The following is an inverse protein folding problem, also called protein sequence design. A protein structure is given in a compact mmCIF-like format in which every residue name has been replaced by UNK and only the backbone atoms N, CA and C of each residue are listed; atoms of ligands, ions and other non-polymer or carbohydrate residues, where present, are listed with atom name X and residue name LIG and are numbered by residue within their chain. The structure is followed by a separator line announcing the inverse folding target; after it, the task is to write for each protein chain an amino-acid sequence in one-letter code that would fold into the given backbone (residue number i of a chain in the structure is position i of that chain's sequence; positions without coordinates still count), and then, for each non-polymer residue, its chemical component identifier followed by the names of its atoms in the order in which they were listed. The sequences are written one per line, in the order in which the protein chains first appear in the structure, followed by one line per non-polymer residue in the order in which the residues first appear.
data_IF_696124193451
#
_entry.id   IF_696124193451
#
_cell.length_a   1.000
_cell.length_b   1.000
_cell.length_c   1.000
_cell.angle_alpha   90.00
_cell.angle_beta   90.00
_cell.angle_gamma   90.00
#
_symmetry.space_group_name_H-M   'P 1'
#
loop_
_entity.id
_entity.type
_entity.pdbx_description
1 polymer ?
#
# COMPACT_ATOMS: atom_id res chain seq x y z
N UNK A 1 12.05 -1.62 -0.76
CA UNK A 1 11.23 -1.22 0.31
C UNK A 1 12.18 -1.22 1.83
N UNK A 2 12.08 -0.32 2.59
CA UNK A 2 12.00 -0.29 4.12
C UNK A 2 10.95 -0.25 5.20
N UNK A 3 9.99 0.60 4.99
CA UNK A 3 9.11 0.60 5.85
C UNK A 3 7.69 1.22 5.00
N UNK A 4 6.73 0.66 5.36
CA UNK A 4 5.32 1.29 4.93
C UNK A 4 4.86 2.11 6.02
N UNK A 5 4.57 3.50 6.22
CA UNK A 5 4.34 4.04 6.61
C UNK A 5 2.82 5.16 7.10
N UNK A 6 2.14 5.03 5.90
CA UNK A 6 0.87 5.67 6.37
C UNK A 6 0.01 4.98 4.98
N UNK A 7 -1.41 5.07 5.04
CA UNK A 7 -2.34 5.11 3.62
C UNK A 7 -3.34 5.92 3.51
N UNK A 8 -4.02 6.49 2.01
CA UNK A 8 -4.63 6.93 2.01
C UNK A 8 -5.35 6.51 0.51
N UNK A 9 -6.66 6.92 0.69
CA UNK A 9 -7.87 6.91 0.04
C UNK A 9 -7.53 7.84 -1.47
N UNK A 10 -7.38 7.53 -2.48
CA UNK A 10 -7.12 8.19 -4.09
C UNK A 10 -8.37 8.17 -4.94
N UNK A 11 -8.78 9.19 -5.07
CA UNK A 11 -10.33 9.07 -5.74
C UNK A 11 -9.35 9.43 -7.04
N UNK A 12 -8.35 9.85 -7.79
CA UNK A 12 -7.62 10.11 -8.58
C UNK A 12 -7.40 8.71 -9.77
N UNK A 13 -6.92 7.16 -9.08
CA UNK A 13 -6.88 6.52 -8.82
C UNK A 13 -7.85 5.25 -9.04
N UNK A 14 -8.99 5.95 -7.95
CA UNK A 14 -9.42 4.53 -7.17
C UNK A 14 -9.02 3.52 -6.93
N UNK A 15 -8.12 3.62 -5.89
CA UNK A 15 -7.18 2.68 -5.21
C UNK A 15 -6.86 3.73 -4.04
N UNK A 16 -6.38 2.60 -2.86
CA UNK A 16 -5.73 3.14 -2.20
C UNK A 16 -3.95 3.23 -2.30
N UNK A 17 -3.27 4.22 -1.47
CA UNK A 17 -1.99 4.89 -2.19
C UNK A 17 -0.96 4.37 -0.48
N UNK A 18 -0.16 4.27 -0.66
CA UNK A 18 0.39 3.61 0.78
C UNK A 18 1.88 4.23 0.32
N UNK A 19 2.07 5.06 1.85
CA UNK A 19 3.34 5.89 2.06
C UNK A 19 4.53 5.04 1.85
N UNK A 20 5.74 5.24 0.67
CA UNK A 20 6.71 3.87 0.85
C UNK A 20 7.99 4.97 1.26
N UNK A 21 8.97 4.14 2.36
CA UNK A 21 9.98 4.50 2.92
C UNK A 21 10.79 3.37 1.88
N UNK A 22 11.93 3.80 1.33
CA UNK A 22 12.77 3.56 0.67
C UNK A 22 13.87 3.34 1.50
N UNK A 23 14.95 2.34 1.04
CA UNK A 23 15.54 1.46 1.77
C UNK A 23 16.82 2.47 0.89
N UNK A 24 17.60 3.23 1.90
CA UNK A 24 18.75 3.85 2.03
C UNK A 24 19.03 5.59 1.37
N UNK A 25 17.32 5.41 1.37
CA UNK A 25 16.82 6.88 0.91
C UNK A 25 16.27 7.92 1.93
N UNK A 26 16.34 9.06 2.19
CA UNK A 26 16.27 9.64 3.04
C UNK A 26 14.36 10.22 3.16
N UNK A 27 13.66 10.79 4.21
CA UNK A 27 12.22 10.41 4.39
C UNK A 27 11.68 11.56 3.19
N UNK A 28 12.47 12.25 2.66
CA UNK A 28 12.03 13.33 1.63
C UNK A 28 11.92 12.79 0.36
N UNK A 29 12.28 11.51 -0.35
CA UNK A 29 11.91 10.42 -0.96
C UNK A 29 10.83 9.85 -0.95
N UNK A 30 10.20 9.58 0.10
CA UNK A 30 9.07 8.67 0.55
C UNK A 30 7.92 9.29 -0.80
N UNK A 31 7.28 8.36 -1.35
CA UNK A 31 6.51 8.34 -2.41
C UNK A 31 5.18 7.17 -2.04
N UNK A 32 4.57 8.04 -2.47
CA UNK A 32 2.88 7.19 -2.23
C UNK A 32 2.70 6.53 -3.51
N UNK A 33 2.33 5.10 -3.35
CA UNK A 33 2.42 3.92 -4.60
C UNK A 33 1.24 3.51 -4.27
N UNK A 34 0.76 3.00 -5.22
CA UNK A 34 -0.63 2.35 -5.38
C UNK A 34 -0.76 0.89 -5.05
N UNK A 35 -1.68 1.13 -4.15
CA UNK A 35 -1.72 -0.46 -3.59
C UNK A 35 -1.79 -1.68 -4.60
N UNK A 36 -2.32 -1.60 -5.16
CA UNK A 36 -2.78 -2.88 -6.40
C UNK A 36 -1.37 -2.75 -6.83
N UNK A 37 -0.23 -1.67 -7.08
CA UNK A 37 0.78 -1.76 -8.07
C UNK A 37 1.35 -2.73 -6.61
N UNK A 38 1.78 -1.81 -5.81
CA UNK A 38 2.93 -2.21 -4.80
C UNK A 38 2.20 -3.40 -4.33
N UNK A 39 1.17 -3.84 -4.04
CA UNK A 39 0.61 -5.61 -4.16
C UNK A 39 1.29 -6.55 -5.21
N UNK A 40 1.73 -6.06 -6.49
CA UNK A 40 1.92 -7.19 -7.34
C UNK A 40 3.71 -6.97 -7.11
N UNK A 41 4.25 -6.27 -6.48
CA UNK A 41 5.71 -6.44 -6.64
C UNK A 41 5.95 -6.86 -5.05
N UNK A 42 5.35 -6.50 -3.82
CA UNK A 42 5.57 -6.85 -2.57
C UNK A 42 4.93 -7.23 -1.59
N UNK A 43 3.39 -8.50 -2.42
CA UNK A 43 2.58 -8.74 -1.63
C UNK A 43 2.80 -8.97 0.02
N UNK A 44 3.73 -9.58 -0.10
CA UNK A 44 3.92 -10.25 1.58
C UNK A 44 3.78 -9.44 2.63
N UNK A 45 4.46 -8.19 2.10
CA UNK A 45 4.76 -6.82 3.03
C UNK A 45 3.55 -5.98 2.99
N UNK A 46 3.05 -6.10 2.09
CA UNK A 46 1.59 -5.03 1.98
C UNK A 46 0.73 -5.87 2.60
N UNK A 47 0.09 -7.20 2.73
CA UNK A 47 -0.65 -8.31 3.27
C UNK A 47 0.08 -7.90 5.04
N UNK A 48 1.08 -8.18 5.19
CA UNK A 48 1.30 -7.90 7.31
C UNK A 48 1.15 -6.68 7.55
N UNK A 49 1.28 -5.03 6.57
CA UNK A 49 0.97 -4.28 6.44
C UNK A 49 -0.55 -3.73 6.60
N UNK A 50 -1.48 -3.93 5.99
CA UNK A 50 -2.88 -4.18 6.10
C UNK A 50 -3.97 -4.39 6.69
N UNK A 51 -3.06 -6.39 7.10
CA UNK A 51 -4.16 -6.57 8.33
C UNK A 51 -3.75 -6.24 9.61
N UNK A 52 -3.07 -5.06 9.76
CA UNK A 52 -2.85 -4.38 11.33
C UNK A 52 -3.77 -3.05 11.17
N UNK A 53 -4.44 -3.06 9.69
CA UNK A 53 -5.21 -1.31 9.33
C UNK A 53 -6.44 -1.73 9.72
N UNK A 54 -7.42 -0.71 9.15
CA UNK A 54 -8.44 -0.54 9.34
C UNK A 54 -9.57 -1.23 8.56
N UNK A 55 -10.68 -1.87 8.78
CA UNK A 55 -11.68 -2.79 8.02
C UNK A 55 -11.81 -2.49 6.97
N UNK A 56 -12.09 -1.03 6.31
CA UNK A 56 -11.94 -0.48 4.89
C UNK A 56 -10.88 -0.84 3.94
N UNK A 57 -9.92 -0.19 4.28
CA UNK A 57 -8.52 -1.01 3.43
C UNK A 57 -8.34 -2.35 3.34
N UNK A 58 -8.43 -3.01 4.39
CA UNK A 58 -8.60 -4.38 4.67
C UNK A 58 -9.64 -5.26 3.40
N UNK A 59 -10.57 -5.00 3.36
CA UNK A 59 -11.93 -4.84 2.50
C UNK A 59 -11.36 -4.74 0.89
N UNK A 60 -11.04 -3.60 0.58
CA UNK A 60 -10.44 -2.92 -0.39
C UNK A 60 -9.58 -4.48 -1.13
N UNK A 61 -8.24 -4.34 0.00
CA UNK A 61 -7.45 -5.25 -0.74
C UNK A 61 -7.64 -6.50 -1.14
N UNK A 62 -8.72 -7.34 0.10
CA UNK A 62 -9.45 -8.67 -0.03
C UNK A 62 -10.14 -9.05 -1.93
N UNK A 63 -10.90 -7.49 -2.17
CA UNK A 63 -11.43 -7.45 -3.40
C UNK A 63 -10.85 -7.49 -4.40
N UNK A 64 -9.53 -6.82 -4.48
CA UNK A 64 -8.31 -6.22 -5.18
C UNK A 64 -7.59 -7.85 -5.80
N UNK A 65 -7.23 -9.01 -4.52
CA UNK A 65 -6.74 -9.79 -4.61
C UNK A 65 -7.68 -10.84 -5.41
N UNK A 66 -9.42 -10.34 -5.10
CA UNK A 66 -10.09 -11.83 -6.13
C UNK A 66 -9.90 -11.31 -7.68
N UNK A 67 -9.30 -9.96 -8.16
CA UNK A 67 -9.42 -9.57 -9.07
C UNK A 67 -7.95 -9.98 -10.32
N UNK A 68 -7.08 -10.34 -9.40
CA UNK A 68 -5.96 -11.31 -10.08
C UNK A 68 -6.04 -12.58 -10.10
#
# INVERSE_FOLDING_TARGET
LEVLKKHRWSSSIIDYEILVGWKGLESVEDSWEPLTSLGKEVKVLVDQYIQKQEAKVRKNWKDTLTKF
#
